data_IF_654852622696
#
_entry.id   IF_654852622696
#
_cell.length_a   1.000
_cell.length_b   1.000
_cell.length_c   1.000
_cell.angle_alpha   90.00
_cell.angle_beta   90.00
_cell.angle_gamma   90.00
#
_symmetry.space_group_name_H-M   'P 1'
#
loop_
_entity.id
_entity.type
_entity.pdbx_description
1 polymer ?
#
# COMPACT_ATOMS: atom_id res chain seq x y z
N UNK A 1 -1.85 8.38 19.77
CA UNK A 1 -2.17 7.07 20.25
C UNK A 1 -3.01 6.04 19.74
N UNK A 2 -4.11 6.35 18.75
CA UNK A 2 -5.04 5.36 18.90
C UNK A 2 -4.59 4.12 17.63
N UNK A 3 -3.52 4.89 16.99
CA UNK A 3 -3.08 3.79 15.88
C UNK A 3 -1.71 3.24 16.64
N UNK A 4 -1.03 3.88 17.19
CA UNK A 4 -0.16 3.56 18.20
C UNK A 4 -0.38 1.80 18.77
N UNK A 5 -1.64 2.09 19.95
CA UNK A 5 -2.10 0.88 20.69
C UNK A 5 -2.69 -0.25 19.64
N UNK A 6 -3.53 -0.05 17.91
CA UNK A 6 -4.07 -0.94 17.44
C UNK A 6 -2.60 -1.79 17.09
N UNK A 7 -1.85 -0.96 16.46
CA UNK A 7 -0.34 -1.27 16.30
C UNK A 7 0.33 -2.54 17.09
N UNK A 8 0.36 -2.14 19.30
CA UNK A 8 0.95 -2.59 19.77
C UNK A 8 -0.10 -3.75 19.48
N UNK A 9 -1.17 -4.19 20.04
CA UNK A 9 -2.00 -5.84 20.11
C UNK A 9 -1.91 -6.49 18.65
N UNK A 10 -1.06 -5.91 17.33
CA UNK A 10 -1.19 -6.74 16.54
C UNK A 10 -0.27 -7.38 16.23
N UNK A 11 -0.52 -9.04 16.37
CA UNK A 11 0.28 -9.82 16.34
C UNK A 11 2.02 -10.03 15.36
N UNK A 12 1.48 -9.28 14.20
CA UNK A 12 2.72 -9.22 13.37
C UNK A 12 3.95 -8.15 13.28
N UNK A 13 3.31 -6.90 14.40
CA UNK A 13 4.07 -5.75 14.90
C UNK A 13 5.45 -6.24 15.70
N UNK A 14 5.41 -7.68 16.15
CA UNK A 14 6.48 -8.72 16.87
C UNK A 14 7.53 -9.35 15.96
N UNK A 15 7.24 -9.58 14.83
CA UNK A 15 8.05 -9.27 13.45
C UNK A 15 9.47 -8.13 12.92
N UNK A 16 8.64 -6.83 13.46
CA UNK A 16 9.77 -5.99 13.63
C UNK A 16 10.93 -5.89 14.33
N UNK A 17 12.06 -5.94 13.62
CA UNK A 17 13.35 -5.72 14.21
C UNK A 17 13.95 -4.18 14.07
N UNK A 18 14.70 -4.15 15.10
CA UNK A 18 15.61 -2.88 14.49
C UNK A 18 16.39 -3.18 13.62
N UNK A 19 16.70 -1.83 12.88
CA UNK A 19 17.14 -1.54 11.32
C UNK A 19 16.26 -1.90 10.47
N UNK A 20 15.19 -2.87 10.72
CA UNK A 20 14.60 -3.31 9.24
C UNK A 20 13.77 -2.06 8.39
N UNK A 21 14.45 -1.91 6.98
CA UNK A 21 13.57 -1.26 6.12
C UNK A 21 12.08 -1.25 5.72
N UNK A 22 11.57 -0.78 6.11
CA UNK A 22 10.03 -0.81 6.38
C UNK A 22 9.10 0.25 5.12
N UNK A 23 9.06 -0.16 4.02
CA UNK A 23 7.67 0.21 3.36
C UNK A 23 6.52 0.75 3.68
N UNK A 24 5.75 2.21 3.84
CA UNK A 24 4.57 2.57 4.06
C UNK A 24 4.10 2.81 2.46
N UNK A 25 3.07 2.20 1.92
CA UNK A 25 2.33 2.67 0.83
C UNK A 25 1.46 4.23 1.19
N UNK A 26 1.69 4.92 0.36
CA UNK A 26 0.41 6.12 0.09
C UNK A 26 -0.24 6.30 -1.28
N UNK A 27 -1.67 6.20 -1.35
CA UNK A 27 -2.34 5.54 -2.74
C UNK A 27 -2.48 7.42 -3.21
N UNK A 28 -3.50 7.54 -4.56
CA UNK A 28 -3.90 8.37 -5.14
C UNK A 28 -4.86 9.37 -4.60
N UNK A 29 -5.62 8.71 -3.53
CA UNK A 29 -6.85 9.27 -3.37
C UNK A 29 -6.69 9.71 -2.45
N UNK A 30 -7.39 11.03 -2.04
CA UNK A 30 -7.40 11.89 -0.73
C UNK A 30 -7.99 10.81 0.84
N UNK A 31 -7.46 10.88 1.81
CA UNK A 31 -7.74 10.01 3.18
C UNK A 31 -8.10 11.15 4.01
N UNK A 32 -8.81 10.97 4.85
CA UNK A 32 -8.96 11.99 5.75
C UNK A 32 -8.01 12.20 6.79
N UNK A 33 -6.69 12.78 6.96
CA UNK A 33 -6.01 12.93 7.88
C UNK A 33 -4.79 11.84 7.23
N UNK A 34 -4.46 11.68 6.03
CA UNK A 34 -3.40 10.65 5.46
C UNK A 34 -2.51 11.27 6.27
N UNK A 35 -1.92 12.28 5.90
CA UNK A 35 -0.52 12.78 6.58
C UNK A 35 -0.25 12.39 7.71
N UNK A 36 -1.12 12.14 8.86
CA UNK A 36 -1.14 12.44 9.85
C UNK A 36 -1.17 10.76 10.57
N UNK A 37 -1.83 10.16 9.84
CA UNK A 37 -1.97 8.75 9.85
C UNK A 37 -0.56 7.98 9.75
N UNK A 38 0.18 8.41 8.40
CA UNK A 38 1.09 7.83 8.24
C UNK A 38 2.05 8.04 9.19
N UNK A 39 2.44 9.83 9.87
CA UNK A 39 3.35 10.00 10.95
C UNK A 39 3.40 9.38 12.26
N UNK A 40 2.21 9.05 12.52
CA UNK A 40 1.97 8.23 13.71
C UNK A 40 2.36 6.80 13.08
N UNK A 41 2.30 6.51 12.24
CA UNK A 41 2.90 4.82 11.59
C UNK A 41 4.52 5.02 11.96
N UNK A 42 4.98 6.12 11.08
CA UNK A 42 6.65 6.06 11.08
C UNK A 42 7.06 6.30 12.56
N UNK A 43 6.24 6.75 13.64
CA UNK A 43 6.49 7.08 14.98
C UNK A 43 6.92 5.72 15.77
N UNK A 44 5.73 4.92 15.76
CA UNK A 44 5.84 3.75 16.38
C UNK A 44 6.90 3.31 15.16
N UNK A 45 7.33 2.71 13.89
CA UNK A 45 8.33 2.26 13.68
C UNK A 45 9.36 2.75 13.84
N UNK A 46 9.64 4.26 14.20
CA UNK A 46 10.99 4.21 14.38
C UNK A 46 11.40 3.98 16.11
N UNK A 47 10.06 3.96 16.86
CA UNK A 47 10.10 3.63 18.31
C UNK A 47 10.47 2.17 18.53
N UNK A 48 10.62 1.14 17.13
CA UNK A 48 10.59 -0.27 17.84
C UNK A 48 12.06 -0.15 16.72
N UNK A 49 12.53 0.73 16.65
CA UNK A 49 14.48 0.67 15.88
C UNK A 49 13.91 0.70 14.20
N UNK A 50 12.95 0.28 13.73
CA UNK A 50 12.89 0.36 12.27
C UNK A 50 13.14 1.54 11.46
N UNK A 51 13.84 1.62 10.23
CA UNK A 51 13.70 2.58 9.29
C UNK A 51 12.47 2.40 8.30
N UNK A 52 11.42 3.01 8.76
CA UNK A 52 10.44 3.26 7.57
C UNK A 52 10.69 4.55 6.58
N UNK A 53 10.08 4.51 5.39
CA UNK A 53 10.10 5.28 4.19
C UNK A 53 8.67 4.79 3.59
N UNK A 54 8.23 6.13 3.08
CA UNK A 54 6.73 6.11 2.32
C UNK A 54 6.99 6.04 0.48
N UNK A 55 6.10 5.16 -0.02
CA UNK A 55 6.34 4.83 -0.93
C UNK A 55 5.33 5.37 -1.78
N UNK A 56 4.68 6.20 -2.58
CA UNK A 56 3.51 6.46 -3.74
C UNK A 56 3.15 4.68 -4.00
N UNK A 57 1.80 4.33 -4.67
CA UNK A 57 1.41 3.10 -4.74
C UNK A 57 0.02 3.19 -5.30
N UNK A 58 0.36 3.76 -6.59
CA UNK A 58 -1.35 4.10 -7.39
C UNK A 58 -0.97 4.02 -8.99
N UNK A 59 -0.61 2.31 -8.95
CA UNK A 59 -0.64 2.37 -10.16
C UNK A 59 0.50 2.77 -11.19
N UNK A 60 -0.60 3.51 -12.74
CA UNK A 60 -0.38 4.75 -13.00
C UNK A 60 -0.64 6.18 -13.37
N UNK A 61 -1.53 6.15 -11.94
CA UNK A 61 -1.71 7.36 -11.56
C UNK A 61 -0.29 8.63 -11.47
N UNK A 62 -0.09 9.81 -11.58
CA UNK A 62 0.57 10.64 -11.56
C UNK A 62 1.19 10.84 -13.14
N UNK A 63 0.68 10.48 -14.24
CA UNK A 63 1.08 10.40 -15.48
C UNK A 63 2.23 9.23 -15.34
N UNK A 64 1.88 8.57 -14.64
CA UNK A 64 2.37 7.14 -14.55
C UNK A 64 4.41 7.23 -14.76
N UNK A 65 4.79 8.60 -13.94
CA UNK A 65 6.34 8.79 -13.53
C UNK A 65 6.64 9.15 -12.17
N UNK A 66 7.53 8.99 -11.60
CA UNK A 66 7.86 8.84 -10.22
C UNK A 66 7.97 10.49 -9.72
N UNK A 67 8.00 11.34 -10.35
CA UNK A 67 7.58 12.59 -9.40
C UNK A 67 6.66 13.01 -9.55
N UNK A 68 5.44 12.60 -10.80
CA UNK A 68 3.92 12.51 -11.02
C UNK A 68 3.48 12.33 -9.27
N UNK A 69 3.75 10.90 -9.15
CA UNK A 69 3.22 10.32 -8.04
C UNK A 69 4.12 10.96 -7.01
N UNK A 70 5.17 11.33 -6.52
CA UNK A 70 5.25 12.13 -5.49
C UNK A 70 4.59 13.49 -5.56
N UNK A 71 4.12 14.82 -6.41
CA UNK A 71 3.71 15.56 -6.57
C UNK A 71 2.13 15.24 -5.69
N UNK A 72 1.79 14.02 -6.57
CA UNK A 72 0.20 13.56 -5.23
C UNK A 72 0.29 13.72 -4.23
N UNK A 73 1.30 12.71 -3.60
CA UNK A 73 1.63 12.54 -1.93
C UNK A 73 1.52 13.58 -1.31
N UNK A 74 2.29 14.61 -1.53
CA UNK A 74 2.78 16.20 -1.29
C UNK A 74 1.80 16.94 -1.50
N UNK A 75 0.22 16.40 -2.46
CA UNK A 75 -0.79 17.64 -2.37
C UNK A 75 -1.28 17.23 -1.20
N UNK A 76 -1.51 15.67 -0.22
CA UNK A 76 -2.17 15.44 1.36
C UNK A 76 -1.18 15.79 1.85
N UNK A 77 -0.11 16.36 1.59
CA UNK A 77 0.78 16.80 3.17
C UNK A 77 1.53 15.62 3.15
N UNK A 78 1.50 14.81 2.33
CA UNK A 78 3.04 13.48 2.68
C UNK A 78 4.21 13.73 2.20
N UNK A 79 5.11 14.75 3.35
CA UNK A 79 6.14 15.29 3.12
C UNK A 79 7.37 14.78 4.17
N UNK A 80 8.16 14.72 3.31
CA UNK A 80 9.64 14.17 4.29
C UNK A 80 9.51 15.31 5.85
N UNK A 81 9.15 16.28 5.82
CA UNK A 81 9.84 17.06 6.96
C UNK A 81 8.27 16.82 7.79
N UNK A 82 7.15 16.52 7.43
CA UNK A 82 5.65 16.61 7.93
C UNK A 82 5.65 14.37 8.59
N UNK A 83 6.17 13.88 7.96
CA UNK A 83 5.98 12.65 8.37
C UNK A 83 7.53 11.67 8.92
N UNK A 84 7.92 12.46 8.90
CA UNK A 84 9.28 12.20 9.88
C UNK A 84 10.22 11.33 8.78
N UNK A 85 10.11 10.79 7.60
CA UNK A 85 10.79 9.73 6.90
C UNK A 85 11.01 10.03 6.02
N UNK A 86 11.89 9.41 4.57
CA UNK A 86 11.96 9.54 3.18
C UNK A 86 10.65 9.38 2.70
N UNK A 87 10.07 10.53 1.78
CA UNK A 87 8.96 9.89 0.67
C UNK A 87 9.91 9.70 -0.80
N UNK A 88 10.06 8.15 -0.84
CA UNK A 88 10.80 7.68 -2.11
C UNK A 88 10.01 7.23 -3.17
N UNK A 89 10.27 7.70 -4.56
CA UNK A 89 9.09 7.27 -5.43
C UNK A 89 9.89 6.51 -6.83
N UNK A 90 9.39 5.40 -7.20
CA UNK A 90 10.24 4.99 -8.85
C UNK A 90 9.26 4.26 -9.52
N UNK A 91 9.09 4.32 -11.09
CA UNK A 91 8.39 3.37 -11.64
C UNK A 91 9.01 1.96 -11.55
N UNK A 92 9.92 1.32 -11.72
CA UNK A 92 10.54 0.43 -11.57
C UNK A 92 10.32 -0.70 -10.74
N UNK A 93 9.70 -1.51 -11.07
CA UNK A 93 9.10 -3.14 -10.72
C UNK A 93 10.24 -4.09 -10.73
N UNK A 94 9.57 -5.16 -10.07
CA UNK A 94 10.73 -6.23 -9.91
C UNK A 94 9.91 -7.50 -10.08
N UNK A 95 9.91 -9.03 -10.76
CA UNK A 95 8.87 -9.67 -10.95
C UNK A 95 9.17 -10.40 -9.62
N UNK A 96 8.07 -10.71 -9.05
CA UNK A 96 8.50 -11.55 -7.42
C UNK A 96 7.44 -12.92 -7.66
N UNK A 97 6.69 -13.24 -8.86
CA UNK A 97 6.39 -14.22 -9.15
C UNK A 97 5.09 -14.61 -10.42
N UNK A 98 5.03 -15.45 -10.38
CA UNK A 98 3.87 -15.46 -11.33
C UNK A 98 2.86 -16.49 -11.17
N UNK A 99 1.38 -16.38 -11.52
CA UNK A 99 0.52 -16.45 -11.35
C UNK A 99 -0.33 -18.35 -11.97
N UNK A 100 0.26 -17.48 -13.53
CA UNK A 100 0.17 -18.79 -14.46
C UNK A 100 1.22 -18.14 -15.49
N UNK A 101 1.56 -18.84 -17.03
CA UNK A 101 2.21 -18.79 -18.17
C UNK A 101 1.43 -16.96 -18.78
N UNK A 102 2.67 -16.19 -18.58
CA UNK A 102 2.43 -15.21 -18.92
C UNK A 102 1.79 -13.89 -17.93
N UNK A 103 1.44 -14.56 -17.18
CA UNK A 103 1.01 -13.28 -15.71
C UNK A 103 1.81 -13.43 -14.73
N UNK A 104 3.11 -12.23 -15.08
CA UNK A 104 3.86 -12.64 -14.05
C UNK A 104 3.35 -10.75 -12.91
N UNK A 105 3.49 -11.19 -11.70
CA UNK A 105 3.62 -10.57 -10.77
C UNK A 105 4.91 -9.80 -10.46
N UNK A 106 4.32 -8.58 -10.62
CA UNK A 106 5.29 -7.32 -10.38
C UNK A 106 4.63 -6.35 -9.32
N UNK A 107 5.61 -5.99 -8.28
CA UNK A 107 6.23 -5.16 -7.20
C UNK A 107 7.14 -3.96 -7.37
N UNK A 108 6.52 -2.71 -7.18
CA UNK A 108 7.64 -1.64 -6.75
C UNK A 108 8.98 -2.33 -6.38
N UNK A 109 9.98 -1.94 -6.83
CA UNK A 109 11.05 -1.83 -6.39
C UNK A 109 11.82 -2.15 -5.08
N UNK A 110 11.51 -0.18 -4.87
CA UNK A 110 11.72 -0.09 -3.32
C UNK A 110 10.79 -0.84 -2.63
N UNK A 111 9.64 -1.20 -2.47
CA UNK A 111 9.05 -2.56 -1.53
C UNK A 111 9.75 -3.79 -1.90
N UNK A 112 10.20 -4.18 -2.99
CA UNK A 112 10.58 -5.30 -3.28
C UNK A 112 12.03 -5.38 -2.88
N UNK A 113 12.63 -4.44 -1.81
CA UNK A 113 13.94 -4.61 -1.61
C UNK A 113 14.11 -4.33 -0.04
N UNK A 114 12.59 -3.72 0.52
CA UNK A 114 12.52 -3.86 1.32
C UNK A 114 12.02 -4.69 2.33
N UNK A 115 13.01 -4.79 3.81
CA UNK A 115 12.40 -5.76 4.55
C UNK A 115 11.13 -6.25 4.96
N UNK A 116 10.23 -5.35 4.77
CA UNK A 116 8.58 -5.67 5.09
C UNK A 116 7.95 -4.36 4.55
N UNK A 117 6.59 -4.32 4.15
CA UNK A 117 5.69 -4.00 3.74
C UNK A 117 4.56 -3.40 4.50
N UNK A 118 4.43 -2.01 4.56
CA UNK A 118 3.03 -1.74 5.35
C UNK A 118 2.00 -1.02 4.17
N UNK A 119 0.51 -1.56 3.68
CA UNK A 119 -0.32 -1.33 3.30
C UNK A 119 -1.26 -0.14 3.79
N UNK A 120 -1.10 0.57 3.40
CA UNK A 120 -2.28 1.58 3.66
C UNK A 120 -3.21 2.05 2.96
N UNK A 121 -4.46 2.08 2.90
CA UNK A 121 -5.41 2.59 1.67
C UNK A 121 -6.85 2.94 2.09
N UNK A 122 -8.05 3.24 1.40
CA UNK A 122 -8.95 3.46 1.60
C UNK A 122 -10.32 2.11 1.53
N UNK A 123 -10.49 1.33 2.34
CA UNK A 123 -11.88 0.65 2.37
C UNK A 123 -13.18 1.13 1.78
N UNK A 124 -13.21 0.99 0.36
CA UNK A 124 -14.89 1.16 0.26
C UNK A 124 -15.32 0.22 -1.35
N UNK A 125 -16.53 0.58 -1.74
CA UNK A 125 -17.31 0.10 -2.64
C UNK A 125 -16.56 0.28 -3.75
N UNK A 126 -16.04 -0.43 -5.05
CA UNK A 126 -15.71 0.20 -6.69
C UNK A 126 -17.08 0.81 -7.27
N UNK A 127 -17.02 1.89 -8.23
CA UNK A 127 -17.58 2.27 -8.77
C UNK A 127 -17.96 1.33 -10.05
N UNK A 128 -17.12 0.42 -10.60
CA UNK A 128 -16.99 -0.30 -12.16
C UNK A 128 -17.11 -1.53 -11.86
N UNK A 129 -16.60 -1.95 -11.16
CA UNK A 129 -16.34 -3.59 -10.58
C UNK A 129 -17.17 -4.23 -9.34
N UNK A 130 -17.15 -5.82 -9.38
CA UNK A 130 -17.87 -6.22 -8.45
C UNK A 130 -16.95 -7.55 -8.07
N UNK A 131 -16.95 -7.85 -6.55
CA UNK A 131 -16.59 -8.65 -6.42
C UNK A 131 -15.92 -9.16 -4.48
N UNK A 132 -15.03 -9.61 -4.22
CA UNK A 132 -14.72 -10.34 -3.03
C UNK A 132 -14.01 -9.30 -2.24
N UNK A 133 -13.00 -8.67 -3.26
CA UNK A 133 -12.34 -7.33 -2.99
C UNK A 133 -12.07 -6.19 -3.91
N UNK A 134 -13.19 -5.35 -3.71
CA UNK A 134 -13.37 -3.96 -4.77
C UNK A 134 -11.96 -2.99 -4.31
N UNK A 135 -11.75 -2.67 -3.04
CA UNK A 135 -10.88 -1.62 -2.82
C UNK A 135 -9.81 -1.82 -1.64
N UNK A 136 -9.36 -1.42 -1.19
CA UNK A 136 -8.67 -1.80 0.06
C UNK A 136 -7.13 -2.40 -0.03
N UNK A 137 -6.23 -3.13 1.09
CA UNK A 137 -5.26 -4.02 1.44
C UNK A 137 -4.87 -4.49 -0.09
N UNK A 138 -5.87 -5.68 -0.72
CA UNK A 138 -5.76 -6.33 -1.90
C UNK A 138 -5.81 -6.05 -3.00
N UNK A 139 -6.21 -4.65 -3.33
CA UNK A 139 -6.27 -3.17 -4.75
C UNK A 139 -5.05 -2.55 -4.65
N UNK A 140 -4.55 -2.30 -3.29
CA UNK A 140 -3.41 -1.35 -3.08
C UNK A 140 -2.01 -2.38 -3.04
N UNK A 141 -2.47 -3.45 -2.84
CA UNK A 141 -0.86 -4.65 -3.52
C UNK A 141 -1.27 -4.74 -4.85
N UNK A 142 -2.11 -5.24 -5.98
CA UNK A 142 -2.02 -5.58 -6.96
C UNK A 142 -2.13 -4.30 -7.76
N UNK A 143 -2.64 -3.26 -7.47
CA UNK A 143 -2.56 -2.39 -8.63
C UNK A 143 -1.87 -0.89 -8.32
N UNK A 144 -1.64 -0.87 -6.84
CA UNK A 144 -0.99 0.22 -6.28
C UNK A 144 0.36 -0.35 -6.27
N UNK A 145 0.66 -1.30 -5.69
CA UNK A 145 2.21 -1.33 -5.65
C UNK A 145 3.04 -2.19 -6.92
N UNK A 146 1.97 -2.76 -8.29
CA UNK A 146 2.50 -3.04 -9.21
C UNK A 146 2.67 -1.46 -10.07
N UNK A 147 2.66 -0.81 -10.17
CA UNK A 147 2.97 0.32 -10.54
C UNK A 147 2.27 0.74 -11.96
N UNK A 148 2.48 0.72 -13.25
CA UNK A 148 2.12 1.00 -14.61
C UNK A 148 1.95 -0.15 -14.88
N UNK A 149 3.03 -1.26 -14.66
CA UNK A 149 2.96 -2.28 -15.41
C UNK A 149 2.75 -3.18 -15.30
N UNK A 150 2.71 -3.86 -13.27
CA UNK A 150 1.61 -4.62 -12.39
C UNK A 150 0.60 -4.23 -12.99
N UNK A 151 -0.21 -3.06 -13.15
CA UNK A 151 -1.56 -2.43 -13.17
C UNK A 151 -2.09 -3.21 -14.85
N UNK A 152 -1.31 -3.07 -15.64
CA UNK A 152 -1.14 -3.42 -17.14
C UNK A 152 -1.84 -4.93 -17.27
N UNK A 153 -1.02 -5.92 -16.45
CA UNK A 153 -0.76 -7.16 -16.14
C UNK A 153 -2.75 -7.75 -15.66
N UNK A 154 -2.89 -6.93 -14.55
CA UNK A 154 -3.61 -6.96 -13.78
C UNK A 154 -4.95 -6.70 -15.07
N UNK A 155 -5.20 -5.46 -15.54
CA UNK A 155 -6.23 -5.23 -16.30
C UNK A 155 -6.65 -5.84 -17.53
N UNK A 156 -5.18 -6.68 -18.12
CA UNK A 156 -5.30 -6.86 -19.50
C UNK A 156 -6.24 -8.49 -20.01
N UNK A 157 -7.37 -8.73 -18.83
CA UNK A 157 -8.65 -9.55 -19.27
C UNK A 157 -9.54 -8.40 -18.84
N UNK A 158 -9.83 -7.49 -18.87
CA UNK A 158 -10.60 -6.26 -18.93
C UNK A 158 -11.63 -6.39 -17.46
N UNK A 159 -12.34 -5.55 -17.57
CA UNK A 159 -13.38 -5.17 -16.95
C UNK A 159 -13.86 -6.13 -15.57
N UNK A 160 -14.18 -7.02 -16.47
CA UNK A 160 -15.00 -8.49 -16.22
C UNK A 160 -14.44 -9.15 -15.27
N UNK A 161 -13.27 -9.75 -15.52
CA UNK A 161 -12.28 -10.50 -15.03
C UNK A 161 -11.22 -9.54 -13.70
N UNK A 162 -11.67 -8.48 -13.47
CA UNK A 162 -10.73 -7.15 -12.49
C UNK A 162 -10.82 -7.62 -11.26
N UNK A 163 -12.14 -8.19 -10.62
CA UNK A 163 -12.56 -8.74 -8.85
C UNK A 163 -11.65 -9.86 -8.69
N UNK A 164 -11.75 -10.88 -9.67
CA UNK A 164 -10.92 -12.36 -9.54
C UNK A 164 -9.80 -11.74 -9.87
N UNK A 165 -9.05 -11.13 -10.50
CA UNK A 165 -7.63 -10.85 -10.70
C UNK A 165 -7.21 -10.06 -9.54
N UNK A 166 -7.46 -8.99 -9.18
CA UNK A 166 -7.42 -8.53 -8.11
C UNK A 166 -7.19 -9.73 -7.07
N UNK A 167 -7.99 -10.53 -7.03
CA UNK A 167 -7.98 -11.64 -5.28
C UNK A 167 -6.80 -12.51 -5.64
N UNK A 168 -6.22 -12.51 -6.90
CA UNK A 168 -5.06 -13.28 -7.54
C UNK A 168 -4.02 -13.56 -7.23
N UNK A 169 -3.79 -12.08 -7.99
CA UNK A 169 -2.58 -11.51 -7.97
C UNK A 169 -2.47 -10.90 -6.47
N UNK A 170 -3.47 -10.23 -5.69
CA UNK A 170 -2.96 -10.01 -4.48
C UNK A 170 -2.21 -11.29 -3.23
N UNK A 171 -3.06 -12.39 -3.69
CA UNK A 171 -2.55 -13.91 -2.79
C UNK A 171 -1.45 -13.79 -3.26
N UNK A 172 -0.72 -13.79 -4.58
CA UNK A 172 0.55 -14.02 -5.00
C UNK A 172 1.28 -12.98 -4.29
N UNK A 173 0.90 -11.95 -4.23
CA UNK A 173 2.09 -11.29 -3.78
C UNK A 173 1.85 -11.06 -2.47
N UNK A 174 0.76 -11.47 -1.51
CA UNK A 174 1.47 -12.16 -0.01
C UNK A 174 2.13 -13.36 -0.04
N UNK A 175 1.99 -13.91 -0.92
CA UNK A 175 3.32 -15.50 -0.68
C UNK A 175 4.06 -15.31 -1.13
N UNK A 176 4.57 -14.21 -1.61
CA UNK A 176 5.94 -13.58 -2.64
C UNK A 176 6.65 -12.47 -1.74
N UNK A 177 6.28 -11.66 -1.42
CA UNK A 177 6.65 -10.49 -0.30
C UNK A 177 6.66 -10.16 1.12
N UNK A 178 7.20 -9.93 1.71
CA UNK A 178 6.86 -9.72 3.21
C UNK A 178 5.59 -8.63 3.58
N UNK A 179 4.46 -8.88 3.42
CA UNK A 179 3.89 -7.89 3.81
C UNK A 179 3.42 -8.20 5.27
N UNK A 180 4.01 -6.87 6.21
CA UNK A 180 3.33 -7.45 7.40
C UNK A 180 2.30 -6.85 8.12
N UNK A 181 2.12 -5.95 7.38
CA UNK A 181 0.63 -4.67 8.13
C UNK A 181 -0.41 -4.54 6.89
N UNK A 182 -1.78 -4.55 6.81
CA UNK A 182 -2.50 -3.63 5.90
C UNK A 182 -3.30 -2.81 6.75
N UNK A 183 -3.53 -1.73 6.57
CA UNK A 183 -3.84 -0.27 7.24
C UNK A 183 -4.74 0.05 6.62
N UNK A 184 -6.13 -0.47 6.65
CA UNK A 184 -7.44 -0.36 6.33
C UNK A 184 -7.87 0.94 6.84
N UNK A 185 -8.81 1.71 6.29
CA UNK A 185 -9.14 3.04 6.54
C UNK A 185 -10.78 3.30 5.88
N UNK A 186 -11.90 3.14 6.72
CA UNK A 186 -12.63 3.53 6.17
C UNK A 186 -13.71 5.08 6.90
N UNK A 187 -14.11 5.88 5.60
CA UNK A 187 -14.82 6.96 5.37
C UNK A 187 -15.99 7.25 5.86
N UNK A 188 -16.78 7.94 5.93
CA UNK A 188 -17.88 8.36 6.72
C UNK A 188 -18.36 9.21 5.08
N UNK A 189 -20.08 9.26 5.20
CA UNK A 189 -20.63 10.02 3.91
C UNK A 189 -19.91 11.24 3.47
N UNK A 190 -19.27 11.76 4.99
CA UNK A 190 -18.37 13.47 4.63
C UNK A 190 -17.07 13.27 4.61
N UNK A 191 -17.01 11.95 4.01
CA UNK A 191 -15.55 11.99 3.70
C UNK A 191 -14.26 12.03 4.88
N UNK A 192 -14.74 11.27 6.17
CA UNK A 192 -14.01 11.93 7.30
C UNK A 192 -13.65 10.44 8.06
N UNK A 193 -12.13 10.06 8.12
CA UNK A 193 -12.41 8.95 8.94
C UNK A 193 -12.83 8.63 10.35
N UNK A 194 -13.63 7.63 9.88
CA UNK A 194 -14.47 7.10 10.96
C UNK A 194 -13.83 5.80 11.53
N UNK A 195 -13.44 4.99 10.65
CA UNK A 195 -12.39 3.74 11.02
C UNK A 195 -11.11 3.31 10.61
N UNK A 196 -10.74 3.31 11.35
CA UNK A 196 -9.25 2.16 11.22
C UNK A 196 -9.23 0.97 11.94
N UNK A 197 -8.35 -0.16 10.70
CA UNK A 197 -8.44 -1.19 11.12
C UNK A 197 -7.26 -1.87 10.24
N UNK A 198 -6.36 -2.35 11.46
CA UNK A 198 -5.01 -2.92 11.24
C UNK A 198 -5.09 -4.33 11.24
N UNK A 199 -4.76 -5.27 10.23
CA UNK A 199 -4.96 -6.71 9.33
C UNK A 199 -3.35 -6.94 9.57
N UNK A 200 -3.73 -8.52 9.42
CA UNK A 200 -2.78 -8.93 9.08
C UNK A 200 -2.48 -9.36 7.57
N UNK A 201 -1.04 -9.73 7.16
CA UNK A 201 -0.54 -10.13 5.96
C UNK A 201 -1.28 -11.70 5.76
N UNK A 202 -1.80 -12.52 6.86
CA UNK A 202 -2.16 -13.71 7.14
C UNK A 202 -3.57 -14.18 6.59
#
# INVERSE_FOLDING_TARGET
DYIAGMLSDAPHTRKIRPGMRIAITAGSRGIDHLAVIIRELVSFLKEQGALPFVIPAMGSHGGATAEGQLAIVHEYGVTEEFVGCPVLATMEVVKIGELDVGRPIFINRLAAEADGIISLNRIKAHTAFRGSYESGVMKMLTIGLGCQQGAEVCHRQGILHLGENVEKFAFGILKNANVLLGVGIIENAYEQTAVIRVMTGE
#
